data_IF_177446135188
#
_entry.id   IF_177446135188
#
_cell.length_a   1.000
_cell.length_b   1.000
_cell.length_c   1.000
_cell.angle_alpha   90.00
_cell.angle_beta   90.00
_cell.angle_gamma   90.00
#
_symmetry.space_group_name_H-M   'P 1'
#
loop_
_entity.id
_entity.type
_entity.pdbx_description
1 polymer ?
#
# COMPACT_ATOMS: atom_id res chain seq x y z
N UNK A 1 0.60 -0.61 -11.04
CA UNK A 1 2.01 -0.65 -10.02
C UNK A 1 1.17 -2.40 -8.77
N UNK A 2 2.20 -2.96 -8.90
CA UNK A 2 2.02 -4.14 -7.63
C UNK A 2 2.70 -3.78 -6.27
N UNK A 3 2.21 -4.13 -5.36
CA UNK A 3 2.76 -4.57 -3.89
C UNK A 3 3.80 -5.94 -4.56
N UNK A 4 5.42 -5.54 -3.79
CA UNK A 4 6.03 -6.67 -4.12
C UNK A 4 7.15 -6.33 -2.89
N UNK A 5 7.94 -7.84 -2.57
CA UNK A 5 8.49 -7.53 -1.89
C UNK A 5 10.16 -7.03 -2.30
N UNK A 6 10.96 -7.06 -1.20
CA UNK A 6 12.70 -6.59 -1.52
C UNK A 6 12.78 -4.87 -0.72
N UNK A 7 11.57 -4.32 -0.47
CA UNK A 7 11.79 -2.89 0.62
C UNK A 7 13.12 -3.12 1.13
N UNK A 8 13.26 -1.66 1.45
CA UNK A 8 14.31 -1.83 2.39
C UNK A 8 13.70 -1.03 3.42
N UNK A 9 14.06 -1.80 4.95
CA UNK A 9 13.37 -1.28 6.06
C UNK A 9 13.96 0.29 6.37
N UNK A 10 13.52 1.11 7.23
CA UNK A 10 13.51 2.09 8.14
C UNK A 10 13.95 3.50 6.95
N UNK A 11 15.10 4.26 7.74
CA UNK A 11 15.47 5.35 6.57
C UNK A 11 14.60 5.81 5.79
N UNK A 12 13.00 7.07 6.49
CA UNK A 12 12.19 7.48 6.05
C UNK A 12 12.69 8.60 5.30
N UNK A 13 12.49 8.84 3.78
CA UNK A 13 13.27 9.32 2.91
C UNK A 13 12.74 9.37 1.67
N UNK A 14 13.73 10.30 0.71
CA UNK A 14 13.06 10.05 -0.50
C UNK A 14 13.95 8.67 -1.11
N UNK A 15 14.57 8.11 -0.94
CA UNK A 15 15.21 6.81 -1.23
C UNK A 15 14.38 5.35 -0.86
N UNK A 16 13.22 5.56 0.07
CA UNK A 16 12.37 4.67 0.92
C UNK A 16 11.01 4.90 0.25
N UNK A 17 10.80 6.29 -0.30
CA UNK A 17 9.09 6.70 -0.56
C UNK A 17 8.36 5.15 -0.53
N UNK A 18 9.06 4.57 -1.51
CA UNK A 18 7.99 3.38 -1.85
C UNK A 18 7.57 2.62 -0.95
N UNK A 19 8.45 2.49 -0.34
CA UNK A 19 8.42 1.28 1.20
C UNK A 19 7.02 1.37 2.14
N UNK A 20 6.50 2.94 2.31
CA UNK A 20 5.75 3.25 3.20
C UNK A 20 3.84 2.82 2.60
N UNK A 21 3.16 2.63 3.46
CA UNK A 21 2.17 1.95 3.68
C UNK A 21 1.31 2.52 4.79
N UNK A 22 0.30 2.76 5.02
CA UNK A 22 -0.95 3.50 5.53
C UNK A 22 -1.71 2.47 5.70
N UNK A 23 -2.28 2.12 7.08
CA UNK A 23 -3.66 1.40 7.21
C UNK A 23 -4.94 2.68 7.93
N UNK A 24 -5.74 2.45 7.18
CA UNK A 24 -7.04 3.25 7.33
C UNK A 24 -8.16 2.32 7.62
N UNK A 25 -9.33 3.73 8.29
CA UNK A 25 -10.04 2.67 8.19
C UNK A 25 -11.20 2.53 7.46
N UNK A 26 -11.99 1.54 7.03
CA UNK A 26 -12.96 1.53 6.25
C UNK A 26 -13.78 0.27 6.46
N UNK A 27 -15.44 1.10 5.96
CA UNK A 27 -16.59 0.05 6.45
C UNK A 27 -16.34 -0.78 7.78
N UNK A 28 -15.77 -0.80 9.09
CA UNK A 28 -15.83 -0.96 9.95
C UNK A 28 -14.34 -1.86 10.48
N UNK A 29 -13.99 -1.83 9.27
CA UNK A 29 -12.72 -2.96 9.38
C UNK A 29 -11.17 -1.73 9.06
N UNK A 30 -10.44 -2.24 7.91
CA UNK A 30 -9.27 -1.53 7.39
C UNK A 30 -9.07 -1.44 5.79
N UNK A 31 -8.22 -0.95 5.73
CA UNK A 31 -7.78 -1.01 3.93
C UNK A 31 -6.25 -0.24 4.40
N UNK A 32 -5.47 -1.06 3.22
CA UNK A 32 -4.19 -0.57 3.06
C UNK A 32 -3.82 0.73 1.81
N UNK A 33 -3.15 1.65 2.36
CA UNK A 33 -2.84 2.76 1.51
C UNK A 33 -1.56 3.17 0.76
N UNK A 34 -1.14 3.09 -0.28
CA UNK A 34 -0.05 3.94 -0.69
C UNK A 34 -0.03 5.51 -0.90
N UNK A 35 0.08 6.01 0.07
CA UNK A 35 0.31 7.63 -0.01
C UNK A 35 1.47 8.70 1.30
N UNK A 36 2.61 8.01 0.81
CA UNK A 36 3.66 7.94 1.82
C UNK A 36 3.38 9.42 1.84
N UNK A 37 4.17 9.57 2.92
CA UNK A 37 4.47 11.41 3.69
C UNK A 37 6.05 11.37 4.26
N UNK A 38 6.64 10.73 4.04
CA UNK A 38 8.11 10.63 4.23
C UNK A 38 8.73 11.64 3.72
N UNK A 39 8.42 12.15 2.33
CA UNK A 39 9.54 12.98 1.44
C UNK A 39 8.41 14.32 1.06
N UNK A 40 8.56 15.61 1.83
CA UNK A 40 7.21 16.20 1.48
C UNK A 40 7.71 17.31 0.09
N UNK A 41 8.45 17.12 -0.69
CA UNK A 41 8.64 17.33 -2.14
C UNK A 41 8.62 16.46 -3.34
N UNK A 42 8.50 14.74 -2.50
CA UNK A 42 8.46 13.51 -3.95
C UNK A 42 6.31 13.85 -4.12
N UNK A 43 6.43 13.96 -5.46
CA UNK A 43 5.29 13.81 -6.35
C UNK A 43 4.68 12.20 -6.40
N UNK A 44 3.97 11.93 -5.64
CA UNK A 44 3.56 10.17 -5.62
C UNK A 44 2.43 10.03 -6.15
N UNK A 45 2.37 9.02 -6.73
CA UNK A 45 0.36 8.41 -6.86
C UNK A 45 0.00 7.95 -5.73
N UNK A 46 -0.54 8.83 -5.09
CA UNK A 46 -1.84 8.38 -3.60
C UNK A 46 -3.12 7.40 -4.48
N UNK A 47 -2.43 6.45 -3.52
CA UNK A 47 -4.02 5.27 -4.40
C UNK A 47 -3.96 4.31 -3.04
N UNK A 48 -5.38 3.67 -2.75
CA UNK A 48 -5.35 2.31 -2.30
C UNK A 48 -4.76 1.76 -2.90
N UNK A 49 -4.72 0.41 -2.37
CA UNK A 49 -4.06 -0.82 -1.90
C UNK A 49 -5.52 -2.15 -2.52
N UNK A 50 -5.65 -3.07 -3.76
CA UNK A 50 -6.62 -3.49 -3.86
C UNK A 50 -6.08 -5.05 -4.98
N UNK A 51 -7.26 -5.85 -4.93
CA UNK A 51 -7.40 -7.18 -5.50
C UNK A 51 -7.06 -6.82 -7.33
N UNK A 52 -5.39 -7.29 -7.78
CA UNK A 52 -5.71 -7.53 -9.23
C UNK A 52 -5.36 -8.64 -9.69
N UNK A 53 -6.27 -9.40 -10.96
CA UNK A 53 -5.86 -10.57 -11.27
C UNK A 53 -4.88 -10.58 -12.40
N UNK A 54 -3.98 -11.34 -12.41
CA UNK A 54 -2.80 -11.26 -13.73
C UNK A 54 -2.88 -12.75 -13.46
N UNK A 55 -2.85 -13.46 -14.86
CA UNK A 55 -2.75 -15.32 -14.95
C UNK A 55 -3.73 -16.43 -14.20
N UNK A 56 -4.60 -15.79 -13.38
CA UNK A 56 -5.32 -16.09 -12.51
C UNK A 56 -4.73 -16.76 -10.66
N UNK A 57 -4.04 -15.53 -10.67
CA UNK A 57 -3.15 -15.65 -9.77
C UNK A 57 -3.44 -13.57 -9.25
N UNK A 58 -4.34 -13.76 -7.65
CA UNK A 58 -4.24 -12.69 -6.82
C UNK A 58 -3.00 -12.00 -6.67
N UNK A 59 -2.97 -10.50 -6.87
CA UNK A 59 -1.88 -9.59 -6.86
C UNK A 59 -2.67 -8.48 -5.61
N UNK A 60 -1.73 -8.14 -5.14
CA UNK A 60 -2.02 -6.84 -4.49
C UNK A 60 -1.62 -5.78 -5.07
N UNK A 61 -2.51 -4.64 -5.39
CA UNK A 61 -2.17 -3.70 -6.47
C UNK A 61 -2.32 -2.17 -6.07
N UNK A 62 -1.64 -1.00 -6.52
CA UNK A 62 -2.26 0.28 -6.51
C UNK A 62 -3.77 0.08 -7.00
N UNK A 63 -4.74 0.64 -6.71
CA UNK A 63 -5.72 0.80 -7.12
C UNK A 63 -7.17 1.37 -6.32
N UNK A 64 -7.98 2.31 -7.03
CA UNK A 64 -9.33 2.88 -6.97
C UNK A 64 -9.97 2.32 -6.56
N UNK A 65 -10.11 0.86 -6.61
CA UNK A 65 -11.00 -0.09 -5.76
C UNK A 65 -10.04 -0.48 -4.44
N UNK A 66 -10.56 -0.08 -3.08
CA UNK A 66 -9.94 -0.48 -2.14
C UNK A 66 -9.88 -1.92 -1.38
N UNK A 67 -9.50 -2.73 -1.37
CA UNK A 67 -9.20 -4.25 -0.47
C UNK A 67 -9.56 -4.15 1.03
N UNK A 68 -10.87 -4.52 1.36
CA UNK A 68 -11.06 -4.57 3.36
C UNK A 68 -10.27 -5.80 3.48
N UNK A 69 -9.76 -5.35 4.64
CA UNK A 69 -9.21 -6.33 5.44
C UNK A 69 -9.26 -5.96 6.86
N UNK A 70 -8.84 -7.59 7.74
CA UNK A 70 -9.09 -7.36 9.07
C UNK A 70 -7.80 -7.68 9.64
N UNK A 71 -7.35 -7.23 10.91
CA UNK A 71 -6.20 -7.93 11.59
C UNK A 71 -6.43 -9.03 12.39
N UNK A 72 -6.36 -10.29 12.28
CA UNK A 72 -5.79 -11.39 13.09
C UNK A 72 -4.70 -11.56 13.99
N UNK A 73 -4.89 -11.73 15.30
CA UNK A 73 -3.24 -12.10 16.27
C UNK A 73 -3.17 -13.83 15.96
N UNK A 74 -2.08 -13.88 15.43
CA UNK A 74 -1.98 -14.98 15.41
C UNK A 74 -0.95 -15.92 16.55
#
# INVERSE_FOLDING_TARGET
>A
WFVIIKGVEGNPGLQTTRNWFRIEKFYGDYKLVFCPLVCKFCKVLCSNVGIFMNDGVQHLALSDVPFNVIFLKA
#
